data_IF_234560296622
#
_entry.id   IF_234560296622
#
_cell.length_a   1.000
_cell.length_b   1.000
_cell.length_c   1.000
_cell.angle_alpha   90.00
_cell.angle_beta   90.00
_cell.angle_gamma   90.00
#
_symmetry.space_group_name_H-M   'P 1'
#
loop_
_entity.id
_entity.type
_entity.pdbx_description
1 polymer ?
#
# COMPACT_ATOMS: atom_id res chain seq x y z
N UNK A 1 25.46 -3.39 -0.64
CA UNK A 1 24.06 -2.16 -1.30
C UNK A 1 23.37 -1.72 -0.03
N UNK A 2 23.14 -0.50 0.59
CA UNK A 2 21.96 -0.83 1.73
C UNK A 2 21.14 -0.36 0.74
N UNK A 3 19.90 -1.66 0.94
CA UNK A 3 19.05 -1.75 0.60
C UNK A 3 17.81 -0.91 1.62
N UNK A 4 17.21 0.53 1.22
CA UNK A 4 16.57 1.07 1.90
C UNK A 4 15.29 0.08 1.95
N UNK A 5 14.52 0.29 3.35
CA UNK A 5 13.08 -0.21 3.34
C UNK A 5 12.01 0.79 3.20
N UNK A 6 11.40 0.64 1.88
CA UNK A 6 10.25 1.72 1.95
C UNK A 6 8.86 1.56 2.53
N UNK A 7 8.15 2.07 3.29
CA UNK A 7 7.02 1.55 3.18
C UNK A 7 5.56 2.36 2.88
N UNK A 8 5.15 1.35 1.86
CA UNK A 8 3.63 1.85 1.00
C UNK A 8 2.32 1.04 1.61
N UNK A 9 1.66 2.04 1.50
CA UNK A 9 0.11 2.10 2.17
C UNK A 9 -0.54 1.73 0.60
N UNK A 10 -1.26 0.63 0.32
CA UNK A 10 -2.24 0.31 -0.58
C UNK A 10 -3.51 0.47 -0.30
N UNK A 11 -5.09 1.13 -0.59
CA UNK A 11 -6.36 1.39 -0.22
C UNK A 11 -6.86 0.57 -1.26
N UNK A 12 -7.52 -0.02 -1.78
CA UNK A 12 -8.18 -0.95 -2.56
C UNK A 12 -9.44 -1.46 -2.04
N UNK A 13 -10.21 -1.65 -2.56
CA UNK A 13 -11.41 -3.36 -1.81
C UNK A 13 -11.00 -4.15 -2.63
N UNK A 14 -10.61 -4.38 -3.86
CA UNK A 14 -10.58 -5.40 -4.63
C UNK A 14 -9.60 -6.26 -4.22
N UNK A 15 -9.51 -7.22 -3.52
CA UNK A 15 -8.14 -8.22 -2.85
C UNK A 15 -7.53 -8.51 -4.47
N UNK A 16 -7.93 -8.80 -5.29
CA UNK A 16 -7.12 -9.28 -6.68
C UNK A 16 -6.03 -8.45 -7.04
N UNK A 17 -6.27 -7.04 -7.25
CA UNK A 17 -5.63 -5.72 -7.17
C UNK A 17 -4.60 -5.44 -6.24
N UNK A 18 -5.33 -5.79 -4.85
CA UNK A 18 -4.32 -5.68 -3.89
C UNK A 18 -2.73 -6.51 -4.05
N UNK A 19 -3.59 -7.32 -4.08
CA UNK A 19 -2.26 -8.96 -4.25
C UNK A 19 -1.57 -8.75 -5.49
N UNK A 20 -2.21 -8.00 -6.82
CA UNK A 20 -1.46 -8.08 -7.77
C UNK A 20 -0.20 -6.76 -7.53
N UNK A 21 -0.77 -5.62 -7.03
CA UNK A 21 0.13 -4.52 -6.60
C UNK A 21 1.20 -5.43 -5.56
N UNK A 22 0.90 -6.35 -4.58
CA UNK A 22 2.07 -6.61 -4.12
C UNK A 22 3.17 -7.65 -4.42
N UNK A 23 2.88 -8.09 -5.51
CA UNK A 23 3.52 -9.36 -6.35
C UNK A 23 4.34 -8.57 -6.87
N UNK A 24 3.79 -7.24 -7.76
CA UNK A 24 4.81 -6.07 -8.62
C UNK A 24 5.84 -5.62 -7.83
N UNK A 25 5.26 -5.05 -6.45
CA UNK A 25 6.29 -4.92 -5.16
C UNK A 25 7.46 -5.38 -4.83
N UNK A 26 6.77 -6.77 -4.53
CA UNK A 26 8.02 -7.28 -4.43
C UNK A 26 9.06 -8.26 -5.12
N UNK A 27 8.67 -8.03 -6.82
CA UNK A 27 9.16 -8.38 -7.24
C UNK A 27 10.77 -7.47 -7.85
N UNK A 28 10.56 -6.18 -7.45
CA UNK A 28 11.64 -4.56 -7.27
C UNK A 28 13.05 -5.80 -6.63
N UNK A 29 14.03 -5.51 -7.20
CA UNK A 29 15.28 -6.07 -6.85
C UNK A 29 16.50 -5.35 -6.39
N UNK A 30 15.85 -3.50 -6.27
CA UNK A 30 17.06 -3.04 -5.93
C UNK A 30 16.02 -2.04 -4.56
N UNK A 31 14.63 -2.73 -4.12
CA UNK A 31 13.89 -1.83 -3.10
C UNK A 31 13.53 -2.90 -2.53
N UNK A 32 13.55 -2.90 -0.82
CA UNK A 32 12.91 -3.69 -0.13
C UNK A 32 11.20 -2.96 0.09
N UNK A 33 9.98 -3.13 0.60
CA UNK A 33 8.86 -2.69 0.68
C UNK A 33 8.62 -3.65 1.77
N UNK A 34 8.02 -2.12 3.00
CA UNK A 34 7.17 -2.97 3.92
C UNK A 34 5.58 -2.32 3.50
N UNK A 35 4.39 -3.39 3.33
CA UNK A 35 3.09 -3.23 2.46
C UNK A 35 2.18 -3.49 3.42
N UNK A 36 1.49 -2.46 4.09
CA UNK A 36 -0.13 -2.08 4.55
C UNK A 36 -0.71 -2.40 3.76
N UNK A 37 -2.02 -3.07 4.18
CA UNK A 37 -3.17 -3.27 3.00
C UNK A 37 -4.38 -2.83 3.84
N UNK A 38 -5.49 -1.94 3.17
CA UNK A 38 -6.43 -2.04 3.61
C UNK A 38 -7.61 -1.83 2.51
N UNK A 39 -9.20 -2.14 2.94
CA UNK A 39 -9.94 -1.67 1.96
C UNK A 39 -10.86 -0.95 1.75
N UNK A 40 -10.47 0.21 2.54
CA UNK A 40 -11.69 1.18 3.26
C UNK A 40 -10.90 2.26 2.98
N UNK A 41 -11.25 3.52 2.47
CA UNK A 41 -10.61 4.93 2.58
C UNK A 41 -10.57 5.36 4.17
N UNK A 42 -11.83 5.26 4.82
CA UNK A 42 -11.51 5.39 6.41
C UNK A 42 -10.66 4.37 7.26
N UNK A 43 -10.04 3.68 7.18
CA UNK A 43 -9.01 2.64 7.65
C UNK A 43 -7.80 3.31 7.13
N UNK A 44 -8.02 3.53 5.50
CA UNK A 44 -6.83 3.95 5.02
C UNK A 44 -5.89 5.76 5.53
N UNK A 45 -6.92 6.37 5.78
CA UNK A 45 -7.04 7.80 6.11
C UNK A 45 -6.35 7.39 7.70
N UNK A 46 -6.40 6.63 8.23
CA UNK A 46 -6.19 6.48 9.72
C UNK A 46 -4.68 5.51 9.77
N UNK A 47 -4.48 4.42 8.69
CA UNK A 47 -2.98 4.32 8.70
C UNK A 47 -2.08 5.10 8.03
N UNK A 48 -2.46 5.69 6.98
CA UNK A 48 -1.84 7.30 6.36
C UNK A 48 -1.38 7.74 7.58
N UNK A 49 -1.72 8.22 8.81
CA UNK A 49 -1.57 9.09 10.09
C UNK A 49 -0.65 8.51 10.75
N UNK A 50 -0.99 7.27 11.18
CA UNK A 50 -0.70 6.59 12.22
C UNK A 50 0.75 6.07 11.37
N UNK A 51 1.00 5.27 10.68
CA UNK A 51 2.12 4.76 10.39
C UNK A 51 2.89 5.75 9.04
N UNK A 52 2.80 6.72 8.77
CA UNK A 52 3.28 7.49 7.94
C UNK A 52 4.41 7.07 6.94
N UNK A 53 3.09 6.38 5.62
CA UNK A 53 4.10 5.65 4.80
C UNK A 53 4.56 6.51 3.95
N UNK A 54 5.67 6.20 2.99
CA UNK A 54 6.62 7.41 2.09
C UNK A 54 5.54 7.12 0.83
N UNK A 55 4.61 6.18 0.71
CA UNK A 55 3.98 6.08 -0.24
C UNK A 55 2.14 5.26 -0.55
N UNK A 56 1.22 6.24 -1.03
CA UNK A 56 -0.08 5.70 -0.92
C UNK A 56 -0.39 5.32 -2.21
N UNK A 57 -0.85 4.04 -2.58
CA UNK A 57 -1.43 3.67 -3.53
C UNK A 57 -2.75 3.51 -3.40
N UNK A 58 -3.96 4.41 -4.18
CA UNK A 58 -4.95 4.88 -3.86
C UNK A 58 -6.10 4.35 -5.11
N UNK A 59 -6.66 3.30 -4.60
CA UNK A 59 -8.00 3.10 -5.20
C UNK A 59 -9.04 4.53 -5.64
N UNK A 60 -9.03 4.83 -6.79
CA UNK A 60 -10.27 5.68 -7.07
C UNK A 60 -11.65 5.45 -6.40
N UNK A 61 -12.08 4.29 -6.69
CA UNK A 61 -13.24 4.13 -6.25
C UNK A 61 -13.75 3.08 -5.22
N UNK A 62 -13.86 3.71 -4.16
CA UNK A 62 -13.79 3.41 -2.93
C UNK A 62 -14.99 3.11 -2.34
N UNK A 63 -15.71 1.82 -1.66
CA UNK A 63 -17.39 1.76 -1.68
C UNK A 63 -17.66 2.54 -0.28
N UNK A 64 -16.83 3.07 0.29
CA UNK A 64 -17.11 3.88 1.54
C UNK A 64 -17.29 5.48 2.11
N UNK A 65 -16.91 6.48 0.57
CA UNK A 65 -16.30 7.56 0.67
C UNK A 65 -17.12 8.07 -0.55
#
# INVERSE_FOLDING_TARGET
MSTSLLKILVVDDCREDRYTYRRFLEQSKDLSYTILETKTGEEGLALAREESPMCILLDYRLSDI
#
